data_IF_651391393736
#
_entry.id   IF_651391393736
#
_cell.length_a   1.000
_cell.length_b   1.000
_cell.length_c   1.000
_cell.angle_alpha   90.00
_cell.angle_beta   90.00
_cell.angle_gamma   90.00
#
_symmetry.space_group_name_H-M   'P 1'
#
loop_
_entity.id
_entity.type
_entity.pdbx_description
1 polymer ?
#
# COMPACT_ATOMS: atom_id res chain seq x y z
N UNK A 1 13.61 0.69 -24.43
CA UNK A 1 13.74 1.25 -22.93
C UNK A 1 12.62 0.76 -21.76
N UNK A 2 12.44 -0.24 -21.36
CA UNK A 2 11.33 -0.86 -20.20
C UNK A 2 10.65 0.54 -20.09
N UNK A 3 9.05 0.34 -20.29
CA UNK A 3 8.61 1.38 -19.73
C UNK A 3 7.72 1.12 -18.71
N UNK A 4 8.61 0.12 -17.66
CA UNK A 4 7.68 -0.33 -16.62
C UNK A 4 8.80 -0.06 -15.37
N UNK A 5 8.78 0.14 -14.40
CA UNK A 5 9.64 0.45 -13.01
C UNK A 5 8.77 -0.43 -11.70
N UNK A 6 9.30 -0.88 -10.70
CA UNK A 6 9.21 -1.60 -9.76
C UNK A 6 9.40 -0.64 -8.59
N UNK A 7 8.72 -0.15 -7.77
CA UNK A 7 8.70 1.13 -7.00
C UNK A 7 7.88 0.58 -5.23
N UNK A 8 8.66 0.51 -4.38
CA UNK A 8 8.09 -0.14 -2.73
C UNK A 8 6.95 -1.05 -2.84
N UNK A 9 7.40 -1.67 -3.78
CA UNK A 9 6.17 -2.83 -4.48
C UNK A 9 4.82 -2.93 -4.80
N UNK A 10 5.10 -1.48 -5.71
CA UNK A 10 4.70 -1.21 -7.06
C UNK A 10 4.68 -1.34 -8.08
N UNK A 11 4.46 -1.73 -9.04
CA UNK A 11 4.32 -1.84 -10.35
C UNK A 11 4.08 -0.59 -11.14
N UNK A 12 4.99 0.54 -11.64
CA UNK A 12 4.55 1.64 -12.59
C UNK A 12 5.02 1.72 -13.77
N UNK A 13 4.04 1.89 -14.49
CA UNK A 13 4.04 1.62 -16.28
C UNK A 13 3.29 3.17 -16.65
N UNK A 14 4.61 3.52 -17.14
CA UNK A 14 4.59 4.87 -18.61
C UNK A 14 3.75 4.70 -19.75
N UNK A 15 2.48 5.07 -20.09
CA UNK A 15 2.45 5.05 -21.59
C UNK A 15 3.24 5.19 -22.68
N UNK A 16 3.43 4.33 -23.62
CA UNK A 16 3.41 4.71 -25.07
C UNK A 16 3.65 6.12 -25.29
N UNK A 17 4.13 6.92 -26.49
CA UNK A 17 3.98 7.94 -27.13
C UNK A 17 2.66 8.06 -28.04
N UNK A 18 1.66 8.97 -27.73
CA UNK A 18 0.49 8.91 -28.12
C UNK A 18 -0.56 8.13 -27.32
N UNK A 19 -0.21 7.44 -26.35
CA UNK A 19 -1.29 6.50 -25.84
C UNK A 19 -1.57 7.20 -24.58
N UNK A 20 -3.02 6.98 -24.29
CA UNK A 20 -3.24 7.90 -22.74
C UNK A 20 -3.62 6.86 -21.84
N UNK A 21 -3.32 7.11 -20.90
CA UNK A 21 -3.26 5.99 -19.29
C UNK A 21 -5.10 5.21 -19.52
N UNK A 22 -5.84 6.39 -19.98
CA UNK A 22 -7.30 5.47 -20.11
C UNK A 22 -7.09 4.17 -20.98
N UNK A 23 -6.42 4.60 -22.19
CA UNK A 23 -6.55 3.39 -22.90
C UNK A 23 -5.39 2.13 -23.00
N UNK A 24 -4.67 2.54 -21.91
CA UNK A 24 -3.87 1.28 -21.43
C UNK A 24 -4.37 0.64 -20.30
N UNK A 25 -5.20 1.20 -19.62
CA UNK A 25 -5.96 0.89 -18.18
C UNK A 25 -6.81 -0.12 -18.86
N UNK A 26 -7.74 0.31 -20.02
CA UNK A 26 -9.06 -0.67 -20.78
C UNK A 26 -8.55 -1.70 -21.06
N UNK A 27 -6.95 -1.79 -22.02
CA UNK A 27 -6.43 -2.91 -22.74
C UNK A 27 -6.04 -3.96 -21.80
N UNK A 28 -5.36 -3.32 -20.31
CA UNK A 28 -5.00 -4.50 -19.16
C UNK A 28 -5.93 -4.62 -18.39
N UNK A 29 -7.05 -3.97 -17.79
CA UNK A 29 -8.39 -4.64 -17.49
C UNK A 29 -9.12 -5.92 -18.14
N UNK A 30 -9.21 -5.24 -19.45
CA UNK A 30 -9.70 -6.31 -20.45
C UNK A 30 -9.01 -7.99 -20.07
N UNK A 31 -7.78 -7.30 -20.38
CA UNK A 31 -6.83 -8.98 -20.30
C UNK A 31 -7.00 -9.33 -18.97
N UNK A 32 -6.74 -8.61 -18.20
CA UNK A 32 -6.99 -9.74 -16.67
C UNK A 32 -8.08 -9.91 -16.33
N UNK A 33 -9.28 -9.67 -16.60
CA UNK A 33 -10.77 -10.09 -16.54
C UNK A 33 -10.59 -10.98 -17.02
N UNK A 34 -10.48 -11.02 -18.00
CA UNK A 34 -10.40 -12.37 -19.51
C UNK A 34 -9.41 -13.75 -18.86
N UNK A 35 -8.73 -13.36 -18.06
CA UNK A 35 -7.66 -14.12 -16.80
C UNK A 35 -8.77 -14.71 -15.89
N UNK A 36 -9.69 -13.84 -15.50
CA UNK A 36 -10.65 -14.30 -14.39
C UNK A 36 -10.52 -13.75 -13.36
N UNK A 37 -9.47 -12.45 -13.29
CA UNK A 37 -9.01 -11.58 -12.14
C UNK A 37 -10.33 -11.15 -11.80
N UNK A 38 -10.68 -10.42 -9.96
CA UNK A 38 -11.57 -9.67 -10.10
C UNK A 38 -10.31 -7.99 -9.85
N UNK A 39 -10.75 -7.09 -11.22
CA UNK A 39 -10.06 -5.78 -11.40
C UNK A 39 -10.72 -4.70 -10.58
N UNK A 40 -10.05 -3.82 -10.10
CA UNK A 40 -10.49 -2.65 -9.58
C UNK A 40 -9.54 -1.36 -10.46
N UNK A 41 -10.49 -0.43 -10.90
CA UNK A 41 -9.77 0.42 -11.48
C UNK A 41 -10.36 1.95 -10.35
N UNK A 42 -9.29 2.45 -10.18
CA UNK A 42 -9.35 3.90 -8.84
C UNK A 42 -9.19 5.03 -10.21
N UNK A 43 -10.45 5.49 -10.65
CA UNK A 43 -10.56 6.84 -11.36
C UNK A 43 -11.68 8.03 -10.52
N UNK A 44 -11.57 9.14 -11.08
CA UNK A 44 -12.26 9.85 -10.65
C UNK A 44 -12.80 11.06 -11.95
N UNK A 45 -12.27 10.49 -13.35
CA UNK A 45 -12.56 10.63 -14.33
C UNK A 45 -13.92 10.17 -14.75
N UNK A 46 -14.98 10.80 -15.10
CA UNK A 46 -16.18 10.72 -15.61
C UNK A 46 -16.07 10.13 -17.28
N UNK A 47 -15.44 10.13 -18.11
CA UNK A 47 -15.24 9.24 -19.22
C UNK A 47 -15.17 7.89 -19.16
N UNK A 48 -14.00 7.26 -17.96
CA UNK A 48 -13.64 5.90 -18.12
C UNK A 48 -15.19 5.42 -17.16
N UNK A 49 -15.43 5.73 -16.34
CA UNK A 49 -16.89 5.16 -16.00
C UNK A 49 -17.65 4.21 -16.21
N UNK A 50 -17.62 4.05 -17.77
CA UNK A 50 -18.52 3.56 -19.04
C UNK A 50 -17.85 2.58 -19.67
N UNK A 51 -16.54 2.56 -19.40
CA UNK A 51 -15.58 1.56 -20.31
C UNK A 51 -15.40 0.60 -19.36
N UNK A 52 -15.04 0.99 -18.04
CA UNK A 52 -14.40 0.03 -17.22
C UNK A 52 -15.73 -1.35 -16.69
N UNK A 53 -17.09 -0.36 -16.28
CA UNK A 53 -18.30 -0.97 -16.10
C UNK A 53 -18.69 -2.46 -17.33
N UNK A 54 -19.07 -1.94 -18.62
CA UNK A 54 -18.68 -2.66 -19.57
C UNK A 54 -17.87 -4.15 -20.12
N UNK A 55 -16.39 -3.85 -19.30
CA UNK A 55 -15.47 -4.93 -19.55
C UNK A 55 -15.65 -6.08 -17.83
N UNK A 56 -16.58 -5.39 -16.95
CA UNK A 56 -16.65 -6.57 -15.93
C UNK A 56 -15.78 -6.01 -14.86
N UNK A 57 -14.43 -5.31 -14.52
CA UNK A 57 -14.45 -4.10 -13.73
C UNK A 57 -14.84 -3.63 -12.63
N UNK A 58 -14.34 -3.20 -11.73
CA UNK A 58 -14.94 -1.95 -10.58
C UNK A 58 -14.53 -1.24 -10.68
N UNK A 59 -15.12 -0.36 -10.37
CA UNK A 59 -14.47 1.09 -10.15
C UNK A 59 -14.42 1.38 -9.10
N UNK A 60 -13.68 2.22 -8.54
CA UNK A 60 -13.79 3.00 -6.91
C UNK A 60 -13.28 4.80 -7.56
N UNK A 61 -14.18 5.45 -6.83
CA UNK A 61 -13.12 6.87 -7.11
C UNK A 61 -12.08 7.23 -6.01
N UNK A 62 -11.32 8.63 -6.78
CA UNK A 62 -9.62 8.67 -5.90
C UNK A 62 -10.58 9.34 -4.41
N UNK A 63 -11.61 9.72 -4.20
CA UNK A 63 -11.89 10.13 -3.14
C UNK A 63 -11.57 8.70 -2.22
N UNK A 64 -13.12 7.48 -2.49
CA UNK A 64 -13.06 6.30 -1.99
C UNK A 64 -11.71 5.75 -1.69
N UNK A 65 -10.93 5.59 -2.49
CA UNK A 65 -9.39 4.94 -2.23
C UNK A 65 -8.65 6.06 -1.41
N UNK A 66 -8.64 7.18 -1.33
CA UNK A 66 -8.08 7.68 -0.19
C UNK A 66 -8.72 7.70 1.13
N UNK A 67 -9.88 7.63 1.25
CA UNK A 67 -10.50 7.07 2.61
C UNK A 67 -9.86 5.67 2.79
N UNK A 68 -10.25 4.93 2.05
CA UNK A 68 -9.99 3.85 2.21
C UNK A 68 -8.33 3.32 2.75
N UNK A 69 -7.42 4.43 1.97
CA UNK A 69 -5.99 4.03 2.14
C UNK A 69 -5.87 4.74 3.83
N UNK A 70 -6.02 5.65 4.14
CA UNK A 70 -6.35 6.56 5.45
C UNK A 70 -6.30 5.38 6.42
N UNK A 71 -7.45 5.15 6.62
CA UNK A 71 -8.40 3.71 7.26
C UNK A 71 -7.32 2.59 7.83
N UNK A 72 -6.81 2.14 6.11
CA UNK A 72 -6.05 1.44 6.35
C UNK A 72 -4.30 1.24 7.13
N UNK A 73 -3.73 2.94 6.71
CA UNK A 73 -2.67 3.72 7.16
C UNK A 73 -2.99 3.21 8.72
N UNK A 74 -3.55 4.02 9.55
CA UNK A 74 -4.25 4.25 10.62
C UNK A 74 -4.16 2.69 11.23
N UNK A 75 -5.03 1.51 10.79
CA UNK A 75 -4.98 0.27 11.48
C UNK A 75 -3.20 -0.30 11.38
N UNK A 76 -2.52 -0.14 10.68
CA UNK A 76 -1.33 -0.20 10.52
C UNK A 76 -0.68 0.17 11.25
N UNK A 77 -0.80 1.71 11.63
CA UNK A 77 -0.11 2.07 12.82
C UNK A 77 -0.37 1.71 14.12
N UNK A 78 -1.64 1.61 14.63
CA UNK A 78 -2.01 0.81 15.61
C UNK A 78 -1.72 -0.25 15.97
N UNK A 79 -1.40 -1.30 14.70
CA UNK A 79 -0.61 -2.80 14.65
C UNK A 79 0.52 -2.58 15.26
N UNK A 80 1.17 -1.96 14.90
CA UNK A 80 2.60 -1.74 14.95
C UNK A 80 3.16 -0.99 16.53
N UNK A 81 1.97 0.05 16.84
CA UNK A 81 2.48 0.23 18.18
C UNK A 81 1.80 -0.59 19.33
N UNK A 82 0.80 -1.75 18.78
CA UNK A 82 0.35 -2.87 20.13
C UNK A 82 1.54 -3.88 19.93
N UNK A 83 2.06 -4.07 19.14
CA UNK A 83 3.54 -5.33 19.05
C UNK A 83 4.40 -4.43 19.54
N UNK A 84 4.94 -3.09 19.41
CA UNK A 84 6.07 -2.71 20.08
C UNK A 84 5.79 -2.71 21.40
N UNK A 85 4.54 -2.35 22.39
CA UNK A 85 4.09 -2.32 23.52
C UNK A 85 3.95 -3.90 24.10
N UNK A 86 3.77 -4.64 23.42
CA UNK A 86 3.97 -6.03 23.39
C UNK A 86 5.50 -6.68 23.40
N UNK A 87 6.51 -6.27 22.61
CA UNK A 87 7.66 -6.71 22.89
C UNK A 87 8.02 -5.47 24.55
N UNK A 88 7.80 -4.80 24.65
CA UNK A 88 8.29 -3.84 25.76
C UNK A 88 7.49 -4.92 27.32
N UNK A 89 7.63 -6.33 26.74
CA UNK A 89 6.77 -7.06 27.93
C UNK A 89 8.18 -7.05 29.20
N UNK A 90 7.90 -6.60 30.11
CA UNK A 90 8.78 -7.06 31.27
C UNK A 90 10.05 -7.07 31.47
N UNK A 91 11.11 -6.32 30.54
CA UNK A 91 12.67 -6.33 30.63
C UNK A 91 12.40 -5.10 32.29
N UNK A 92 13.62 -5.45 33.29
CA UNK A 92 13.81 -5.19 33.97
C UNK A 92 14.49 -3.62 33.91
N UNK A 93 15.45 -3.76 32.65
CA UNK A 93 16.05 -2.37 32.03
C UNK A 93 15.24 -1.05 31.68
N UNK A 94 13.86 -1.45 31.27
CA UNK A 94 13.25 -0.48 30.97
C UNK A 94 12.73 0.07 32.00
N UNK A 95 12.68 -0.07 33.30
CA UNK A 95 12.34 0.41 34.63
C UNK A 95 13.91 1.04 35.19
N UNK A 96 14.99 0.74 35.24
CA UNK A 96 16.12 0.92 35.52
C UNK A 96 16.80 2.23 34.98
N UNK A 97 16.49 3.35 35.79
CA UNK A 97 17.51 4.41 35.36
C UNK A 97 19.03 4.01 34.35
N UNK A 98 19.26 5.29 33.81
CA UNK A 98 20.36 4.93 32.45
C UNK A 98 22.01 4.65 33.55
N UNK A 99 21.79 5.01 34.89
CA UNK A 99 23.03 4.98 35.23
C UNK A 99 23.45 3.41 36.01
N UNK A 100 22.07 3.17 36.20
CA UNK A 100 22.21 1.83 36.81
C UNK A 100 22.15 0.37 35.64
N UNK A 101 21.67 0.57 34.45
CA UNK A 101 22.01 -0.09 32.88
C UNK A 101 23.66 0.55 32.68
N UNK A 102 24.49 1.08 32.99
CA UNK A 102 26.02 1.12 32.69
C UNK A 102 26.28 0.42 33.43
N UNK A 103 26.55 0.07 35.22
CA UNK A 103 26.95 -0.57 35.72
C UNK A 103 26.92 -1.78 35.95
N UNK A 104 25.49 -2.39 35.46
CA UNK A 104 25.04 -3.91 34.87
C UNK A 104 25.99 -4.18 33.41
N UNK A 105 25.77 -3.44 32.72
CA UNK A 105 27.05 -3.48 31.56
C UNK A 105 28.46 -4.12 31.76
N UNK A 106 28.79 -3.25 32.80
CA UNK A 106 30.68 -3.37 33.28
C UNK A 106 30.48 -4.48 33.92
N UNK A 107 29.54 -4.98 34.96
CA UNK A 107 29.70 -6.34 35.68
C UNK A 107 29.46 -7.39 34.51
N UNK A 108 28.66 -7.36 33.39
CA UNK A 108 28.76 -8.60 32.24
C UNK A 108 29.56 -9.03 31.87
N UNK A 109 31.09 -7.69 31.28
CA UNK A 109 31.84 -7.73 30.26
C UNK A 109 33.44 -8.24 32.12
#
# INVERSE_FOLDING_TARGET
>A
MSNEESRAGARIVFTAEGETADSWIERRTYELVKEGNKVFVVTSDYAEQIVILGVGAYRISAREFHEDYLAVKKQINERNSREVKGKARNEVGNRLKDDVLIKLERLRR
#
